data_IF_984696241983
#
_entry.id   IF_984696241983
#
_cell.length_a   1.000
_cell.length_b   1.000
_cell.length_c   1.000
_cell.angle_alpha   90.00
_cell.angle_beta   90.00
_cell.angle_gamma   90.00
#
_symmetry.space_group_name_H-M   'P 1'
#
loop_
_entity.id
_entity.type
_entity.pdbx_description
1 polymer ?
#
# COMPACT_ATOMS: atom_id res chain seq x y z
N UNK A 1 -14.57 -44.42 0.69
CA UNK A 1 -15.26 -45.46 -0.44
C UNK A 1 -15.44 -44.80 -1.87
N UNK A 2 -15.91 -45.66 -2.84
CA UNK A 2 -15.64 -44.83 -4.24
C UNK A 2 -14.10 -43.83 -5.47
N UNK A 3 -13.42 -44.60 -4.97
CA UNK A 3 -13.41 -45.41 -6.58
C UNK A 3 -13.65 -44.49 -7.67
N UNK A 4 -12.61 -43.87 -8.52
CA UNK A 4 -12.51 -43.63 -9.73
C UNK A 4 -11.16 -44.40 -10.17
N UNK A 5 -11.27 -45.42 -11.39
CA UNK A 5 -10.20 -46.43 -11.82
C UNK A 5 -9.99 -45.26 -13.53
N UNK A 6 -8.33 -46.16 -13.42
CA UNK A 6 -7.39 -45.30 -13.95
C UNK A 6 -7.74 -45.39 -15.49
N UNK A 7 -7.35 -45.20 -16.66
CA UNK A 7 -7.13 -45.69 -18.19
C UNK A 7 -5.98 -44.83 -18.78
N UNK A 8 -5.09 -45.97 -18.86
CA UNK A 8 -3.66 -45.29 -19.49
C UNK A 8 -3.88 -45.34 -21.13
N UNK A 9 -2.68 -44.43 -21.64
CA UNK A 9 -2.36 -44.84 -22.70
C UNK A 9 -0.42 -44.68 -23.02
N UNK A 10 -0.10 -45.65 -23.05
CA UNK A 10 1.23 -46.03 -23.34
C UNK A 10 1.38 -45.53 -24.48
N UNK A 11 2.20 -44.57 -25.00
CA UNK A 11 3.59 -44.25 -26.44
C UNK A 11 4.90 -44.51 -26.08
N UNK A 12 5.27 -45.53 -26.62
CA UNK A 12 6.93 -45.38 -26.58
C UNK A 12 7.50 -46.26 -27.82
N UNK A 13 7.78 -45.18 -28.71
CA UNK A 13 8.98 -45.31 -29.79
C UNK A 13 9.49 -44.13 -29.84
N UNK A 14 11.52 -44.47 -29.33
CA UNK A 14 12.47 -45.50 -29.74
C UNK A 14 13.08 -44.44 -30.85
N UNK A 15 14.52 -44.23 -30.69
CA UNK A 15 15.67 -44.74 -31.15
C UNK A 15 16.03 -43.59 -32.02
N UNK A 16 16.68 -42.65 -32.55
CA UNK A 16 18.35 -43.07 -33.18
C UNK A 16 19.28 -41.49 -33.04
N UNK A 17 20.30 -42.05 -32.44
CA UNK A 17 21.44 -40.92 -32.22
C UNK A 17 21.63 -39.94 -33.31
N UNK A 18 21.89 -38.47 -33.35
CA UNK A 18 23.55 -38.22 -34.02
C UNK A 18 23.99 -37.21 -33.19
N UNK A 19 25.61 -37.40 -32.41
CA UNK A 19 26.08 -37.07 -32.37
C UNK A 19 27.28 -35.66 -33.01
N UNK A 20 27.43 -34.64 -32.43
CA UNK A 20 28.48 -33.58 -31.98
C UNK A 20 28.77 -33.36 -33.36
N UNK A 21 28.85 -31.87 -34.34
CA UNK A 21 29.98 -31.28 -34.35
C UNK A 21 30.06 -30.06 -34.60
N UNK A 22 31.53 -29.42 -33.99
CA UNK A 22 31.97 -28.33 -33.56
C UNK A 22 32.51 -27.53 -34.62
N UNK A 23 31.75 -26.16 -34.65
CA UNK A 23 32.40 -26.12 -35.95
C UNK A 23 33.74 -25.36 -35.24
N UNK A 24 34.90 -24.68 -35.69
CA UNK A 24 35.99 -24.04 -34.92
C UNK A 24 35.70 -22.18 -35.96
N UNK A 25 36.17 -21.51 -35.05
CA UNK A 25 36.54 -20.49 -35.02
C UNK A 25 36.89 -19.88 -36.75
N UNK A 26 36.59 -18.36 -37.37
CA UNK A 26 37.03 -17.71 -37.97
C UNK A 26 36.81 -16.29 -38.03
N UNK A 27 37.13 -15.07 -37.00
CA UNK A 27 36.87 -13.90 -36.89
C UNK A 27 38.00 -13.46 -38.80
N UNK A 28 37.25 -12.07 -39.55
CA UNK A 28 38.17 -10.87 -39.69
C UNK A 28 36.74 -10.00 -40.32
N UNK A 29 37.58 -9.02 -40.61
CA UNK A 29 37.80 -8.05 -39.43
C UNK A 29 37.25 -6.57 -39.29
N UNK A 30 37.60 -5.82 -38.23
CA UNK A 30 37.55 -4.23 -37.91
C UNK A 30 37.63 -3.06 -39.19
N UNK A 31 37.20 -2.29 -39.43
CA UNK A 31 37.24 -0.96 -39.68
C UNK A 31 36.20 -0.09 -39.37
N UNK A 32 36.31 1.32 -39.41
CA UNK A 32 37.04 2.13 -38.43
C UNK A 32 36.29 3.10 -37.60
N UNK A 33 36.64 3.58 -36.55
CA UNK A 33 36.34 4.68 -35.58
C UNK A 33 36.01 5.84 -36.65
N UNK A 34 34.46 6.01 -36.00
CA UNK A 34 33.87 7.52 -37.03
C UNK A 34 32.82 8.15 -36.66
N UNK A 35 32.51 9.52 -36.13
CA UNK A 35 31.87 10.36 -35.91
C UNK A 35 30.36 9.97 -35.58
N UNK A 36 29.92 10.12 -34.31
CA UNK A 36 28.79 11.09 -33.98
C UNK A 36 27.59 11.21 -34.63
N UNK A 37 26.24 10.73 -33.74
CA UNK A 37 25.05 10.90 -33.65
C UNK A 37 24.25 10.90 -32.37
N UNK A 38 24.55 11.78 -31.70
CA UNK A 38 23.61 11.96 -30.49
C UNK A 38 22.34 12.37 -30.85
N UNK A 39 21.66 11.70 -31.75
CA UNK A 39 20.29 12.29 -31.58
C UNK A 39 19.26 11.68 -30.29
N UNK A 40 19.35 12.45 -29.20
CA UNK A 40 18.10 13.20 -28.22
C UNK A 40 17.66 12.30 -27.48
N UNK A 41 18.55 11.32 -26.66
CA UNK A 41 17.93 10.58 -25.47
C UNK A 41 17.73 11.37 -24.90
N UNK A 42 16.68 12.11 -24.62
CA UNK A 42 16.14 12.64 -23.43
C UNK A 42 16.92 12.15 -22.53
N UNK A 43 17.66 12.93 -21.38
CA UNK A 43 18.08 12.71 -19.75
C UNK A 43 16.93 12.61 -19.61
N UNK A 44 16.32 11.19 -19.34
CA UNK A 44 15.58 10.76 -17.89
C UNK A 44 16.81 10.43 -16.91
N UNK A 45 17.06 11.08 -16.65
CA UNK A 45 17.68 10.85 -14.71
C UNK A 45 16.73 9.99 -14.18
N UNK A 46 17.56 8.19 -14.22
CA UNK A 46 16.83 7.55 -13.10
C UNK A 46 16.28 8.16 -11.97
N UNK A 47 14.52 8.53 -12.06
CA UNK A 47 13.91 8.43 -10.78
C UNK A 47 14.42 8.06 -9.52
N UNK A 48 15.02 8.77 -8.57
CA UNK A 48 15.12 8.90 -7.67
C UNK A 48 14.64 7.04 -7.03
N UNK A 49 15.72 6.14 -7.17
CA UNK A 49 15.68 4.54 -6.48
C UNK A 49 15.35 4.61 -5.14
N UNK A 50 15.24 5.48 -4.37
CA UNK A 50 14.28 5.54 -3.21
C UNK A 50 13.12 6.54 -3.39
N UNK A 51 12.98 7.30 -3.97
CA UNK A 51 11.44 7.43 -4.26
C UNK A 51 10.09 6.78 -3.57
N UNK A 52 9.28 7.76 -2.29
CA UNK A 52 8.38 6.98 -2.18
C UNK A 52 7.02 7.55 -2.33
N UNK A 53 5.84 6.86 -2.33
CA UNK A 53 4.68 7.64 -2.39
C UNK A 53 3.41 6.67 -1.55
N UNK A 54 2.64 7.93 -0.82
CA UNK A 54 1.33 7.92 -0.19
C UNK A 54 1.06 7.16 -1.10
N UNK A 55 -0.29 5.83 -0.57
CA UNK A 55 -1.43 5.41 -0.88
C UNK A 55 -2.41 5.19 0.45
N UNK A 56 -3.55 5.23 -0.59
CA UNK A 56 -4.72 5.04 0.89
C UNK A 56 -5.57 3.71 0.71
N UNK A 57 -6.14 3.20 1.56
CA UNK A 57 -7.14 2.02 1.26
C UNK A 57 -8.78 2.40 2.34
N UNK A 58 -9.73 2.09 1.84
CA UNK A 58 -10.57 2.50 2.71
C UNK A 58 -11.13 0.59 3.54
N UNK A 59 -10.84 0.18 3.85
CA UNK A 59 -11.30 -0.97 4.48
C UNK A 59 -12.88 -1.41 4.83
N UNK A 60 -13.13 -2.49 4.32
CA UNK A 60 -14.53 -2.77 4.37
C UNK A 60 -15.48 -3.24 5.65
N UNK A 61 -16.43 -3.06 5.94
CA UNK A 61 -16.77 -3.75 7.68
C UNK A 61 -17.02 -4.89 7.99
N UNK A 62 -17.35 -5.88 6.75
CA UNK A 62 -17.57 -7.35 6.68
C UNK A 62 -16.95 -8.33 5.60
N UNK A 63 -16.57 -9.93 6.44
CA UNK A 63 -15.88 -10.53 5.47
C UNK A 63 -14.37 -10.57 5.53
N UNK A 64 -13.52 -9.41 6.26
CA UNK A 64 -12.42 -9.26 6.42
C UNK A 64 -11.81 -8.67 5.24
N UNK A 65 -10.69 -7.71 5.57
CA UNK A 65 -10.06 -7.27 4.46
C UNK A 65 -8.64 -8.14 4.56
N UNK A 66 -7.50 -8.54 3.19
CA UNK A 66 -6.97 -9.11 2.96
C UNK A 66 -6.27 -9.58 3.77
N UNK A 67 -5.54 -8.89 4.31
CA UNK A 67 -4.77 -8.85 5.52
C UNK A 67 -5.15 -9.63 6.62
N UNK A 68 -6.14 -9.28 6.95
CA UNK A 68 -6.86 -9.96 7.95
C UNK A 68 -7.45 -11.34 7.84
N UNK A 69 -8.26 -11.95 6.94
CA UNK A 69 -8.38 -13.13 6.50
C UNK A 69 -6.99 -14.17 6.32
N UNK A 70 -5.89 -13.45 5.85
CA UNK A 70 -4.54 -14.33 5.68
C UNK A 70 -3.86 -14.26 7.38
N UNK A 71 -4.04 -13.54 7.98
CA UNK A 71 -3.75 -13.46 9.58
C UNK A 71 -4.62 -14.77 10.22
N UNK A 72 -5.97 -14.32 9.84
CA UNK A 72 -6.99 -15.58 10.50
C UNK A 72 -6.03 -16.71 10.22
N UNK A 73 -6.24 -17.14 8.53
CA UNK A 73 -6.03 -18.30 8.24
C UNK A 73 -4.15 -18.90 8.64
N UNK A 74 -3.70 -18.22 9.21
CA UNK A 74 -2.01 -18.80 9.74
C UNK A 74 -2.03 -19.48 10.94
N UNK A 75 -3.00 -19.76 11.80
CA UNK A 75 -3.28 -20.55 12.69
C UNK A 75 -1.87 -20.20 14.09
N UNK A 76 -1.67 -19.14 13.71
CA UNK A 76 -0.61 -18.25 14.52
C UNK A 76 -1.35 -18.41 16.02
N UNK A 77 -0.55 -18.90 16.82
CA UNK A 77 -0.68 -17.97 18.38
C UNK A 77 0.42 -17.23 18.80
N UNK A 78 -0.43 -16.63 19.29
CA UNK A 78 0.53 -15.47 20.30
C UNK A 78 0.33 -15.04 21.41
N UNK A 79 1.38 -14.52 22.12
CA UNK A 79 1.59 -13.83 23.60
C UNK A 79 0.82 -12.90 23.63
N UNK A 80 0.94 -12.22 22.47
CA UNK A 80 -0.22 -10.72 22.27
C UNK A 80 -0.63 -10.73 21.18
N UNK A 81 -1.85 -9.88 20.66
CA UNK A 81 -2.52 -10.11 19.91
C UNK A 81 -1.51 -9.05 18.60
N UNK A 82 -1.30 -9.55 17.62
CA UNK A 82 -0.52 -8.49 16.89
C UNK A 82 -1.40 -7.14 16.08
N UNK A 83 -1.07 -6.13 16.35
CA UNK A 83 -1.92 -5.00 15.46
C UNK A 83 -1.95 -5.03 14.10
N UNK A 84 -3.13 -4.23 13.59
CA UNK A 84 -3.65 -3.94 12.33
C UNK A 84 -2.20 -3.73 11.16
N UNK A 85 -1.36 -2.52 11.94
CA UNK A 85 0.03 -2.19 10.87
C UNK A 85 0.67 -3.23 10.76
N UNK A 86 0.81 -4.36 12.27
CA UNK A 86 1.84 -5.56 11.85
C UNK A 86 1.88 -6.80 11.15
N UNK A 87 0.00 -6.78 10.94
CA UNK A 87 -0.27 -7.77 10.20
C UNK A 87 -0.07 -7.65 8.75
N UNK A 88 -0.65 -6.07 8.02
CA UNK A 88 -1.03 -5.34 7.08
C UNK A 88 0.49 -5.64 6.95
N UNK A 89 1.73 -5.10 7.10
CA UNK A 89 3.09 -4.76 6.80
C UNK A 89 3.56 -6.29 6.59
N UNK A 90 3.70 -7.42 7.65
CA UNK A 90 3.51 -8.64 7.50
C UNK A 90 3.24 -9.49 5.80
N UNK A 91 1.98 -9.04 5.45
CA UNK A 91 0.67 -9.80 4.74
C UNK A 91 1.96 -9.24 3.63
N UNK A 92 2.28 -7.47 3.08
CA UNK A 92 2.27 -7.09 1.69
C UNK A 92 3.57 -7.53 1.79
N UNK A 93 4.50 -7.66 3.04
CA UNK A 93 5.91 -8.19 2.50
C UNK A 93 6.29 -9.44 2.22
N UNK A 94 5.48 -10.44 2.62
CA UNK A 94 5.39 -12.17 2.89
C UNK A 94 5.01 -12.30 1.46
N UNK A 95 3.67 -11.43 1.16
CA UNK A 95 2.89 -12.26 -0.33
C UNK A 95 3.17 -11.62 -1.47
N UNK A 96 3.41 -10.12 -1.48
CA UNK A 96 3.70 -9.55 -2.52
C UNK A 96 4.96 -8.98 -2.61
N UNK A 97 6.07 -9.03 -1.50
CA UNK A 97 7.36 -8.30 -1.87
C UNK A 97 7.47 -7.14 -1.48
N UNK A 98 6.05 -6.42 -0.82
CA UNK A 98 6.01 -5.10 -0.98
C UNK A 98 6.50 -4.21 0.45
N UNK A 99 6.94 -3.38 0.82
CA UNK A 99 7.85 -3.32 2.01
C UNK A 99 7.19 -1.86 1.90
N UNK A 100 6.61 -1.81 3.10
CA UNK A 100 5.62 -0.79 4.24
C UNK A 100 6.64 0.09 4.98
N UNK A 101 7.10 1.68 4.36
CA UNK A 101 8.02 2.31 4.78
C UNK A 101 7.30 3.08 6.15
N UNK A 102 5.75 3.65 6.35
CA UNK A 102 4.71 4.69 7.07
C UNK A 102 3.68 3.68 7.02
N UNK A 103 2.93 3.47 8.35
CA UNK A 103 1.26 2.98 8.33
C UNK A 103 0.53 4.26 9.33
N UNK A 104 -0.23 4.66 8.91
CA UNK A 104 -1.22 5.59 9.56
C UNK A 104 -2.66 5.22 9.62
N UNK A 105 -3.66 4.62 9.96
CA UNK A 105 -5.05 5.00 10.20
C UNK A 105 -5.39 6.13 10.50
N UNK A 106 -6.88 6.17 10.24
CA UNK A 106 -7.61 7.60 10.38
C UNK A 106 -8.81 7.32 10.52
N UNK A 107 -9.74 7.50 11.14
CA UNK A 107 -11.08 7.88 11.36
C UNK A 107 -11.40 9.07 10.35
N UNK A 108 -12.44 8.39 9.36
CA UNK A 108 -12.49 9.36 8.25
C UNK A 108 -13.77 9.77 8.27
N UNK A 109 -14.90 8.97 8.68
CA UNK A 109 -16.24 8.94 8.74
C UNK A 109 -16.78 8.42 10.05
N UNK A 110 -17.83 9.49 10.90
CA UNK A 110 -18.13 9.70 11.53
C UNK A 110 -19.86 8.76 11.63
N UNK A 111 -20.64 8.64 10.82
CA UNK A 111 -21.17 7.79 10.70
C UNK A 111 -21.31 6.53 8.94
N UNK A 112 -21.44 5.65 9.47
CA UNK A 112 -20.91 4.62 8.31
C UNK A 112 -22.66 3.51 8.35
N UNK A 113 -22.79 3.15 6.93
CA UNK A 113 -23.55 2.17 6.59
C UNK A 113 -23.66 1.02 7.06
N UNK A 114 -24.27 -0.31 7.54
CA UNK A 114 -24.62 -1.18 8.26
C UNK A 114 -24.49 -2.05 7.10
N UNK A 115 -24.25 -1.85 5.72
CA UNK A 115 -24.07 -2.67 4.80
C UNK A 115 -22.81 -3.56 4.57
N UNK A 116 -22.74 -5.06 4.39
CA UNK A 116 -21.45 -5.29 4.21
C UNK A 116 -20.38 -4.91 3.20
N UNK A 117 -20.93 -4.22 2.47
CA UNK A 117 -19.91 -3.08 1.20
C UNK A 117 -19.49 -1.99 1.44
N UNK A 118 -20.17 -1.53 2.61
CA UNK A 118 -19.92 -0.16 3.41
C UNK A 118 -18.01 -0.27 3.82
N UNK A 119 -17.45 1.32 3.77
CA UNK A 119 -16.38 1.33 4.31
C UNK A 119 -16.54 1.32 5.71
N UNK A 120 -15.69 0.50 6.72
CA UNK A 120 -15.25 0.11 7.81
C UNK A 120 -15.31 1.83 8.76
N UNK A 121 -15.39 2.66 8.24
CA UNK A 121 -14.83 4.37 8.80
C UNK A 121 -13.96 4.69 9.24
N UNK A 122 -12.77 4.17 8.72
CA UNK A 122 -11.48 4.61 8.87
C UNK A 122 -10.67 4.56 7.26
N UNK A 123 -9.75 5.17 7.03
CA UNK A 123 -9.29 5.10 6.03
C UNK A 123 -7.61 5.01 6.70
N UNK A 124 -7.39 3.81 5.51
CA UNK A 124 -5.74 3.52 6.24
C UNK A 124 -4.81 3.87 4.84
N UNK A 125 -3.55 5.19 5.78
CA UNK A 125 -2.68 5.50 4.29
C UNK A 125 -1.30 4.67 5.11
N UNK A 126 -0.51 4.22 3.69
CA UNK A 126 0.56 3.98 3.13
C UNK A 126 2.08 4.60 3.14
N UNK A 127 3.06 4.31 3.43
CA UNK A 127 3.78 4.73 2.32
C UNK A 127 4.89 3.70 1.82
N UNK A 128 5.08 3.50 0.77
CA UNK A 128 5.83 2.68 -0.07
C UNK A 128 6.90 3.05 -0.72
N UNK A 129 8.02 2.34 -1.61
CA UNK A 129 8.58 2.60 -2.80
C UNK A 129 7.88 2.97 -4.14
N UNK A 130 8.13 3.89 -4.79
CA UNK A 130 7.52 3.80 -6.02
C UNK A 130 7.14 2.84 -7.17
N UNK A 131 8.42 2.04 -7.17
CA UNK A 131 8.53 0.73 -7.53
C UNK A 131 7.54 -0.22 -7.36
N UNK A 132 6.59 0.11 -6.21
CA UNK A 132 5.44 -1.08 -5.75
C UNK A 132 4.35 -0.25 -6.22
N UNK A 133 4.13 0.63 -6.36
CA UNK A 133 3.12 1.61 -6.82
C UNK A 133 1.61 0.98 -7.75
N UNK A 134 2.65 0.13 -8.86
CA UNK A 134 1.37 0.03 -9.50
C UNK A 134 1.11 -1.36 -9.46
N UNK A 135 1.82 -2.17 -8.28
CA UNK A 135 1.44 -3.43 -7.96
C UNK A 135 0.20 -2.80 -7.18
N UNK A 136 0.23 -2.12 -5.95
CA UNK A 136 -0.20 -1.64 -4.90
C UNK A 136 -1.88 -1.33 -5.55
N UNK A 137 -1.65 -0.78 -6.52
CA UNK A 137 -2.75 0.18 -7.16
C UNK A 137 -3.72 -1.17 -7.87
N UNK A 138 -2.94 -2.09 -8.76
CA UNK A 138 -4.11 -3.64 -8.72
C UNK A 138 -4.57 -4.28 -7.43
N UNK A 139 -4.17 -3.67 -6.41
CA UNK A 139 -4.56 -4.68 -4.95
C UNK A 139 -5.63 -3.68 -4.70
N UNK A 140 -6.23 -2.67 -5.12
CA UNK A 140 -7.32 -1.94 -4.60
C UNK A 140 -7.10 -0.70 -3.83
N UNK A 141 -5.32 -0.47 -4.17
CA UNK A 141 -5.08 0.74 -3.20
C UNK A 141 -5.27 2.13 -4.21
N UNK A 142 -5.54 3.37 -3.71
CA UNK A 142 -6.12 4.30 -3.93
C UNK A 142 -4.61 5.68 -4.08
N UNK A 143 -4.37 6.17 -5.09
CA UNK A 143 -3.46 6.99 -4.55
C UNK A 143 -3.51 7.83 -4.05
N UNK A 144 -2.54 8.96 -2.95
CA UNK A 144 -2.81 9.78 -1.92
C UNK A 144 -2.15 10.38 -1.49
N UNK A 145 -1.82 11.90 -1.09
CA UNK A 145 -1.18 13.01 -0.40
C UNK A 145 -0.61 12.14 0.21
N UNK A 146 0.79 12.29 1.45
CA UNK A 146 1.08 12.08 2.88
C UNK A 146 -0.34 12.57 3.79
N UNK A 147 -0.84 11.67 4.43
CA UNK A 147 -1.10 12.46 5.91
C UNK A 147 -1.19 13.23 6.40
N UNK A 148 -1.85 14.35 6.70
CA UNK A 148 -1.32 15.56 7.83
C UNK A 148 -1.13 15.35 9.12
N UNK A 149 -0.08 15.12 10.03
CA UNK A 149 -0.53 15.07 11.32
C UNK A 149 -0.67 16.11 12.02
N UNK A 150 -2.25 15.97 12.26
CA UNK A 150 -2.89 16.95 13.12
C UNK A 150 -3.16 16.26 14.87
N UNK A 151 -2.87 17.02 15.18
CA UNK A 151 -3.03 16.43 17.30
C UNK A 151 -4.75 16.04 17.23
N UNK A 152 -5.17 15.07 17.51
CA UNK A 152 -6.28 14.56 17.92
C UNK A 152 -7.01 15.73 18.82
N UNK A 153 -8.07 16.76 18.90
CA UNK A 153 -8.28 17.57 19.66
C UNK A 153 -9.59 16.74 20.25
N UNK A 154 -9.92 16.77 21.97
CA UNK A 154 -10.57 16.21 22.97
C UNK A 154 -11.51 17.03 22.62
N UNK A 155 -12.99 16.58 22.57
CA UNK A 155 -14.14 18.05 22.73
C UNK A 155 -14.05 18.41 24.16
N UNK A 156 -14.20 19.82 24.12
CA UNK A 156 -14.07 20.38 25.30
C UNK A 156 -15.18 19.91 26.32
N UNK A 157 -14.48 20.27 27.49
CA UNK A 157 -15.48 19.92 28.58
C UNK A 157 -16.84 20.63 28.62
N UNK A 158 -17.97 20.02 29.18
CA UNK A 158 -19.43 20.46 28.73
C UNK A 158 -19.49 22.18 29.92
N UNK A 159 -18.38 22.39 30.74
CA UNK A 159 -18.04 23.46 31.44
C UNK A 159 -16.73 23.88 30.71
N UNK A 160 -15.91 24.18 29.52
CA UNK A 160 -14.91 24.95 28.95
C UNK A 160 -15.32 25.88 29.06
N UNK A 161 -17.08 26.62 28.83
CA UNK A 161 -17.12 27.88 28.33
C UNK A 161 -18.19 28.70 28.91
N UNK A 162 -18.10 28.06 30.25
CA UNK A 162 -19.76 28.53 31.32
C UNK A 162 -19.46 29.96 31.27
N UNK A 163 -20.63 30.79 30.79
CA UNK A 163 -20.98 32.14 30.37
C UNK A 163 -20.21 32.53 29.48
N UNK A 164 -19.72 32.11 28.17
CA UNK A 164 -18.95 32.39 27.29
C UNK A 164 -19.07 31.86 25.42
N UNK A 165 -18.87 32.68 24.60
CA UNK A 165 -19.17 31.71 23.37
C UNK A 165 -17.71 30.90 23.11
N UNK A 166 -18.53 29.84 22.70
CA UNK A 166 -16.95 29.44 22.19
C UNK A 166 -17.32 29.39 20.42
N UNK A 167 -15.76 29.87 20.21
CA UNK A 167 -15.75 30.07 18.69
C UNK A 167 -14.21 28.70 18.34
N UNK A 168 -14.87 29.03 17.14
CA UNK A 168 -13.45 27.33 16.27
C UNK A 168 -12.01 28.16 16.65
N UNK A 169 -11.39 27.40 16.53
CA UNK A 169 -9.87 28.07 16.85
C UNK A 169 -9.35 28.14 15.01
N UNK A 170 -10.41 27.77 14.35
CA UNK A 170 -10.19 27.50 12.75
C UNK A 170 -8.86 26.70 12.39
N UNK A 171 -8.38 26.69 11.24
CA UNK A 171 -7.47 25.51 10.80
C UNK A 171 -5.91 26.38 10.23
N UNK A 172 -5.21 25.57 10.77
CA UNK A 172 -3.54 25.93 11.00
C UNK A 172 -2.95 26.11 9.23
N UNK A 173 -1.88 26.61 9.33
CA UNK A 173 -1.41 26.43 7.92
C UNK A 173 -0.85 25.14 7.28
N UNK A 174 -1.10 23.78 8.24
CA UNK A 174 -1.12 22.48 7.76
C UNK A 174 -2.38 21.93 7.97
N UNK A 175 -3.36 22.95 7.82
CA UNK A 175 -4.57 22.30 7.32
C UNK A 175 -5.31 21.59 8.69
N UNK A 176 -4.79 21.53 9.81
CA UNK A 176 -4.88 21.31 10.87
C UNK A 176 -6.21 21.86 11.82
N UNK A 177 -7.54 21.07 12.28
CA UNK A 177 -8.11 21.87 13.06
C UNK A 177 -7.47 22.24 14.34
N UNK A 178 -7.77 23.82 15.05
CA UNK A 178 -7.39 24.34 15.91
C UNK A 178 -8.35 24.57 17.39
N UNK A 179 -7.97 24.30 18.64
CA UNK A 179 -8.59 23.74 19.79
C UNK A 179 -9.58 25.08 20.07
N UNK A 180 -10.79 24.95 19.66
CA UNK A 180 -11.52 26.41 19.99
C UNK A 180 -11.30 26.99 21.15
N UNK A 181 -11.90 28.05 21.18
CA UNK A 181 -11.90 29.18 22.18
C UNK A 181 -13.14 29.43 23.06
N UNK A 182 -12.86 30.13 24.23
CA UNK A 182 -13.78 30.77 25.10
C UNK A 182 -13.64 31.93 24.94
N UNK A 183 -14.74 33.15 24.15
CA UNK A 183 -14.92 34.70 24.35
C UNK A 183 -15.50 34.94 25.63
N UNK A 184 -15.78 36.20 26.22
CA UNK A 184 -16.98 36.41 26.91
C UNK A 184 -16.85 37.72 26.47
N UNK A 185 -18.12 38.32 26.15
CA UNK A 185 -18.47 39.67 26.06
C UNK A 185 -18.00 41.03 27.19
N UNK A 186 -17.16 41.73 26.67
CA UNK A 186 -16.77 43.11 27.91
C UNK A 186 -18.48 43.54 28.29
N UNK A 187 -18.86 43.65 29.59
CA UNK A 187 -19.67 44.13 30.47
C UNK A 187 -19.79 45.92 29.94
N UNK A 188 -20.45 45.97 29.62
CA UNK A 188 -21.24 46.75 28.88
C UNK A 188 -21.41 48.11 30.12
#
# INVERSE_FOLDING_TARGET
MKKYVALFALFASLVLFYGCIAAPSAEPPVPPIGGANQTNQSNQTNPNANATVWLSYEPIQCGGNPWQIWEAESGRQYIRAPTEEEILTAYYLQVYGVEILQYQSRYTHGIVCLACSCPRGDTISIEVYEKSKAKMLSLGWSEATKPKDCPQIMPPSPNFCENGTIVSGGIDDNGCELAPACIFEPDS
#
